data_IF_241997040124
#
_entry.id   IF_241997040124
#
_cell.length_a   1.000
_cell.length_b   1.000
_cell.length_c   1.000
_cell.angle_alpha   90.00
_cell.angle_beta   90.00
_cell.angle_gamma   90.00
#
_symmetry.space_group_name_H-M   'P 1'
#
loop_
_entity.id
_entity.type
_entity.pdbx_description
1 polymer ?
#
# COMPACT_ATOMS: atom_id res chain seq x y z
N UNK A 1 26.04 -16.49 9.29
CA UNK A 1 25.06 -17.52 9.78
C UNK A 1 25.46 -18.07 11.24
N UNK A 2 25.83 -17.54 12.07
CA UNK A 2 26.60 -18.28 13.41
C UNK A 2 25.46 -19.19 14.07
N UNK A 3 24.34 -18.57 14.17
CA UNK A 3 23.22 -18.81 15.56
C UNK A 3 21.84 -19.34 14.62
N UNK A 4 21.04 -20.24 15.55
CA UNK A 4 19.66 -20.51 14.99
C UNK A 4 18.96 -18.58 14.71
N UNK A 5 19.33 -18.31 15.83
CA UNK A 5 18.72 -16.90 16.13
C UNK A 5 19.03 -15.98 14.82
N UNK A 6 19.89 -15.76 14.77
CA UNK A 6 20.82 -15.15 13.13
C UNK A 6 19.90 -15.63 11.71
N UNK A 7 19.65 -17.14 11.88
CA UNK A 7 19.14 -17.49 11.07
C UNK A 7 17.37 -17.17 10.94
N UNK A 8 16.73 -16.91 11.78
CA UNK A 8 15.40 -17.00 11.84
C UNK A 8 15.19 -15.16 11.56
N UNK A 9 15.95 -14.50 12.62
CA UNK A 9 16.19 -13.25 12.00
C UNK A 9 16.21 -12.48 10.67
N UNK A 10 16.99 -13.07 10.29
CA UNK A 10 17.68 -13.18 8.51
C UNK A 10 16.24 -13.53 7.46
N UNK A 11 15.63 -14.42 7.49
CA UNK A 11 14.88 -15.20 7.11
C UNK A 11 13.11 -13.94 7.51
N UNK A 12 13.53 -13.86 8.97
CA UNK A 12 12.06 -12.98 9.47
C UNK A 12 12.01 -11.68 8.31
N UNK A 13 13.21 -10.85 8.36
CA UNK A 13 13.05 -9.34 7.83
C UNK A 13 13.30 -10.00 6.29
N UNK A 14 13.73 -11.01 5.66
CA UNK A 14 13.54 -11.16 4.02
C UNK A 14 12.09 -11.82 3.74
N UNK A 15 11.36 -12.34 4.48
CA UNK A 15 10.23 -12.30 4.20
C UNK A 15 9.26 -11.16 4.24
N UNK A 16 9.16 -10.12 5.62
CA UNK A 16 9.05 -9.24 6.23
C UNK A 16 9.09 -8.06 5.38
N UNK A 17 10.19 -7.92 4.74
CA UNK A 17 10.63 -7.10 3.11
C UNK A 17 9.63 -7.29 2.04
N UNK A 18 9.88 -8.36 1.64
CA UNK A 18 9.48 -9.19 0.24
C UNK A 18 7.89 -9.27 0.47
N UNK A 19 6.86 -9.37 1.63
CA UNK A 19 5.92 -9.00 2.03
C UNK A 19 4.54 -7.82 2.26
N UNK A 20 4.39 -8.03 3.64
CA UNK A 20 4.16 -7.19 3.92
C UNK A 20 4.71 -5.50 4.13
N UNK A 21 5.83 -5.98 4.18
CA UNK A 21 6.51 -4.07 4.02
C UNK A 21 6.21 -3.37 2.51
N UNK A 22 6.30 -4.25 1.52
CA UNK A 22 6.36 -3.97 0.08
C UNK A 22 4.91 -3.95 0.19
N UNK A 23 3.68 -4.58 0.10
CA UNK A 23 2.77 -4.35 0.12
C UNK A 23 1.82 -2.77 0.50
N UNK A 24 2.52 -2.51 2.23
CA UNK A 24 2.17 -1.88 2.86
C UNK A 24 2.57 -0.03 1.65
N UNK A 25 3.64 -0.14 1.09
CA UNK A 25 4.28 1.00 0.61
C UNK A 25 3.51 1.18 -0.82
N UNK A 26 3.17 -0.53 -1.47
CA UNK A 26 2.93 -0.10 -3.03
C UNK A 26 1.41 0.02 -3.26
N UNK A 27 0.44 -0.85 -2.45
CA UNK A 27 -1.19 -0.95 -2.64
C UNK A 27 -1.78 0.35 -2.88
N UNK A 28 -1.43 1.38 -1.62
CA UNK A 28 -1.79 2.60 -1.43
C UNK A 28 -1.46 3.96 -3.11
N UNK A 29 -0.64 3.66 -3.33
CA UNK A 29 -0.36 4.59 -4.51
C UNK A 29 -1.04 5.00 -5.15
N UNK A 30 -2.36 4.50 -5.51
CA UNK A 30 -3.23 4.94 -6.65
C UNK A 30 -4.36 5.45 -6.07
N UNK A 31 -4.93 4.49 -4.51
CA UNK A 31 -5.81 4.49 -3.72
C UNK A 31 -5.75 6.02 -3.03
N UNK A 32 -4.84 6.76 -2.97
CA UNK A 32 -3.96 7.83 -2.04
C UNK A 32 -3.82 9.02 -2.76
N UNK A 33 -3.07 8.12 -4.32
CA UNK A 33 -2.38 9.49 -5.70
C UNK A 33 -3.16 9.39 -6.44
N UNK A 34 -4.28 8.41 -6.75
CA UNK A 34 -5.35 8.59 -7.78
C UNK A 34 -5.85 9.82 -8.14
N UNK A 35 -6.04 10.66 -7.35
CA UNK A 35 -5.81 12.49 -6.89
C UNK A 35 -4.46 13.09 -7.03
N UNK A 36 -4.36 13.62 -8.05
CA UNK A 36 -3.60 14.37 -7.78
C UNK A 36 -2.56 15.56 -7.14
N UNK A 37 -3.85 16.33 -6.41
CA UNK A 37 -3.97 17.06 -5.18
C UNK A 37 -3.83 16.12 -4.05
N UNK A 38 -4.02 15.43 -3.68
CA UNK A 38 -3.86 14.76 -2.79
C UNK A 38 -2.14 14.75 -2.43
N UNK A 39 -1.72 13.74 -3.29
CA UNK A 39 -0.25 13.10 -3.69
C UNK A 39 0.22 13.61 -4.53
N UNK A 40 0.96 14.81 -4.74
CA UNK A 40 1.61 15.75 -5.97
C UNK A 40 2.87 15.02 -5.88
N UNK A 41 3.57 14.89 -6.58
CA UNK A 41 4.68 14.28 -7.40
C UNK A 41 5.76 15.28 -7.76
N UNK A 42 5.17 16.88 -8.31
CA UNK A 42 6.58 17.58 -7.96
C UNK A 42 5.60 18.89 -7.80
N UNK A 43 6.80 19.51 -7.42
CA UNK A 43 6.62 21.59 -7.04
C UNK A 43 7.43 22.41 -8.38
N UNK A 44 6.82 23.70 -8.61
CA UNK A 44 7.00 24.08 -9.63
C UNK A 44 7.87 25.20 -9.56
N UNK A 45 7.36 26.10 -8.77
CA UNK A 45 7.50 27.56 -7.70
C UNK A 45 7.37 27.54 -5.95
N UNK A 46 8.43 28.33 -5.85
CA UNK A 46 8.27 28.84 -4.18
C UNK A 46 6.92 29.52 -3.79
N UNK A 47 6.79 29.87 -2.52
CA UNK A 47 6.04 30.94 -2.56
C UNK A 47 5.83 31.89 -2.94
N UNK A 48 5.00 32.85 -3.62
CA UNK A 48 4.95 34.03 -4.06
C UNK A 48 5.42 35.06 -3.47
N UNK A 49 5.94 36.29 -3.53
CA UNK A 49 5.94 37.23 -2.35
C UNK A 49 4.56 37.72 -2.33
N UNK A 50 4.61 38.70 -1.26
CA UNK A 50 3.44 39.99 -1.54
C UNK A 50 3.81 41.03 -2.70
N UNK A 51 2.92 41.45 -3.32
CA UNK A 51 2.80 42.48 -4.25
C UNK A 51 3.44 41.87 -5.70
N UNK A 52 3.52 40.70 -5.74
CA UNK A 52 3.59 39.64 -7.20
C UNK A 52 2.24 39.41 -7.89
N UNK A 53 1.69 39.12 -9.03
CA UNK A 53 0.96 38.83 -9.65
C UNK A 53 0.64 37.56 -9.27
N UNK A 54 1.52 36.25 -8.99
CA UNK A 54 1.65 35.05 -8.18
C UNK A 54 0.76 35.44 -6.73
N UNK A 55 1.03 36.00 -6.26
CA UNK A 55 0.34 36.41 -4.98
C UNK A 55 -1.25 36.54 -4.97
N UNK A 56 -1.21 37.59 -5.57
CA UNK A 56 -2.61 37.95 -5.88
C UNK A 56 -3.63 36.74 -6.52
N UNK A 57 -2.97 35.79 -7.34
CA UNK A 57 -3.58 34.65 -7.75
C UNK A 57 -3.58 34.19 -6.70
N UNK A 58 -3.21 33.64 -6.03
CA UNK A 58 -3.00 33.16 -4.75
C UNK A 58 -4.53 33.90 -3.45
N UNK A 59 -4.59 35.05 -3.53
CA UNK A 59 -5.61 35.60 -2.56
C UNK A 59 -6.90 35.18 -3.47
N UNK A 60 -6.87 35.47 -5.23
CA UNK A 60 -7.85 35.76 -5.81
C UNK A 60 -8.94 34.37 -6.26
N UNK A 61 -7.67 33.48 -6.28
CA UNK A 61 -7.86 31.78 -7.26
C UNK A 61 -6.85 31.13 -6.71
N UNK A 62 -7.32 30.40 -5.53
CA UNK A 62 -6.11 29.37 -4.65
C UNK A 62 -6.01 28.08 -5.28
N UNK A 63 -7.48 27.54 -6.09
CA UNK A 63 -7.40 26.02 -6.91
C UNK A 63 -6.29 26.44 -7.69
N UNK A 64 -6.43 27.46 -8.65
CA UNK A 64 -5.34 27.96 -9.65
C UNK A 64 -4.07 27.96 -9.35
N UNK A 65 -3.84 28.56 -8.07
CA UNK A 65 -2.41 29.13 -7.53
C UNK A 65 -2.10 27.91 -7.43
N UNK A 66 -2.39 26.56 -6.47
CA UNK A 66 -2.45 25.16 -5.68
C UNK A 66 -2.01 24.78 -7.32
N UNK A 67 -3.10 24.38 -8.31
CA UNK A 67 -2.25 23.77 -9.61
C UNK A 67 -1.10 24.29 -10.62
N UNK A 68 -1.31 25.29 -10.51
CA UNK A 68 0.29 25.97 -10.74
C UNK A 68 1.45 25.32 -10.38
N UNK A 69 1.19 25.26 -8.49
CA UNK A 69 2.19 25.35 -8.07
C UNK A 69 2.75 23.54 -8.31
N UNK A 70 1.66 22.76 -8.39
CA UNK A 70 1.98 20.92 -8.25
C UNK A 70 2.47 20.33 -9.61
N UNK A 71 2.33 19.53 -9.50
CA UNK A 71 2.30 18.66 -10.93
C UNK A 71 1.94 18.95 -11.78
N UNK A 72 2.07 19.11 -13.32
CA UNK A 72 1.15 19.31 -14.47
C UNK A 72 0.88 18.88 -14.88
N UNK A 73 -0.35 18.93 -15.82
CA UNK A 73 -1.37 17.69 -16.36
C UNK A 73 -0.68 16.89 -17.02
N UNK A 74 0.63 16.72 -17.93
CA UNK A 74 0.87 16.02 -18.83
C UNK A 74 1.53 14.86 -17.78
N UNK A 75 2.38 15.48 -17.07
CA UNK A 75 3.17 14.29 -15.88
C UNK A 75 2.73 13.77 -15.06
N UNK A 76 1.52 14.61 -14.72
CA UNK A 76 0.10 14.41 -13.74
C UNK A 76 -0.43 12.62 -14.33
N UNK A 77 -0.79 12.78 -16.03
CA UNK A 77 -1.93 11.80 -16.37
C UNK A 77 -0.52 10.45 -16.59
N UNK A 78 0.90 10.72 -17.05
CA UNK A 78 1.73 9.53 -17.00
C UNK A 78 1.86 9.08 -15.59
N UNK A 79 2.14 9.64 -14.52
CA UNK A 79 2.29 9.20 -12.89
C UNK A 79 0.89 8.65 -12.47
N UNK A 80 -0.32 8.95 -12.94
CA UNK A 80 -1.52 8.53 -12.52
C UNK A 80 -1.36 7.23 -13.51
N UNK A 81 -1.41 6.80 -14.47
CA UNK A 81 -0.81 5.73 -15.17
C UNK A 81 -0.36 4.64 -15.07
N UNK A 82 0.95 5.63 -14.05
CA UNK A 82 1.79 3.99 -13.99
C UNK A 82 1.50 3.32 -12.46
N UNK A 83 0.84 4.77 -11.74
CA UNK A 83 0.90 3.66 -10.18
C UNK A 83 -0.71 3.32 -10.49
N UNK A 84 -1.72 3.58 -11.20
CA UNK A 84 -2.59 2.54 -11.26
C UNK A 84 -1.94 0.89 -11.75
N UNK A 85 -1.24 0.95 -12.34
CA UNK A 85 -0.68 -0.42 -12.98
C UNK A 85 -0.18 -1.21 -11.75
N UNK A 86 0.83 -0.19 -10.93
CA UNK A 86 1.63 -0.48 -10.04
C UNK A 86 0.87 -1.24 -8.33
N UNK A 87 -0.65 -0.41 -8.80
CA UNK A 87 -1.30 -0.86 -7.48
C UNK A 87 -2.70 -1.86 -7.74
N UNK A 88 -2.50 -2.72 -8.44
CA UNK A 88 -2.98 -3.73 -8.84
C UNK A 88 -2.43 -4.81 -8.68
N UNK A 89 -3.34 -5.84 -8.45
CA UNK A 89 -2.89 -7.58 -8.15
C UNK A 89 -3.15 -8.14 -9.76
N UNK A 90 -2.38 -9.13 -9.67
CA UNK A 90 -2.83 -10.16 -11.04
C UNK A 90 -3.62 -11.05 -10.55
N UNK A 91 -4.51 -11.36 -11.33
CA UNK A 91 -5.71 -12.77 -10.96
C UNK A 91 -4.51 -14.33 -10.39
N UNK A 92 -3.53 -14.14 -11.27
CA UNK A 92 -2.63 -15.64 -10.54
C UNK A 92 -1.86 -14.89 -9.56
N UNK A 93 -2.04 -13.87 -8.54
CA UNK A 93 -0.88 -13.25 -7.41
C UNK A 93 -1.56 -14.34 -6.14
N UNK A 94 0.03 -14.82 -5.43
CA UNK A 94 0.01 -15.63 -4.55
C UNK A 94 0.32 -15.05 -3.51
N UNK A 95 -0.77 -14.82 -2.29
CA UNK A 95 -0.87 -13.98 -1.28
C UNK A 95 0.16 -14.85 0.04
N UNK A 96 0.35 -14.18 0.91
CA UNK A 96 0.69 -14.52 2.21
C UNK A 96 0.75 -15.62 2.85
N UNK A 97 0.44 -16.44 3.64
CA UNK A 97 -0.18 -18.08 3.88
C UNK A 97 -0.66 -19.13 2.78
N UNK A 98 0.16 -18.64 1.29
CA UNK A 98 -0.76 -19.67 0.07
C UNK A 98 0.72 -20.10 -0.23
N UNK A 99 0.95 -21.03 -0.95
CA UNK A 99 1.60 -21.31 -2.04
C UNK A 99 1.12 -22.03 -3.55
N UNK A 100 1.86 -21.74 -4.20
CA UNK A 100 1.42 -22.20 -5.82
C UNK A 100 0.72 -23.84 -6.02
N UNK A 101 1.66 -24.56 -4.69
CA UNK A 101 1.69 -25.70 -4.91
C UNK A 101 1.40 -26.47 -3.75
N UNK A 102 0.91 -27.87 -2.85
CA UNK A 102 0.79 -27.91 -1.81
C UNK A 102 1.92 -29.35 -1.26
N UNK A 103 2.23 -29.28 -2.22
CA UNK A 103 3.27 -30.95 -2.06
C UNK A 103 4.88 -29.76 -2.31
N UNK A 104 5.08 -28.88 -2.03
CA UNK A 104 5.93 -28.19 -2.11
C UNK A 104 7.62 -28.81 -1.27
N UNK A 105 6.99 -29.64 -0.54
CA UNK A 105 7.56 -30.41 0.74
C UNK A 105 6.74 -32.22 1.16
N UNK A 106 8.05 -32.91 0.79
CA UNK A 106 7.74 -34.07 1.72
C UNK A 106 7.37 -34.09 2.88
N UNK A 107 7.80 -33.11 3.76
CA UNK A 107 8.07 -32.89 5.02
C UNK A 107 6.69 -32.90 5.69
N UNK A 108 6.16 -33.74 6.47
CA UNK A 108 4.83 -33.31 7.24
C UNK A 108 4.96 -32.25 8.40
N UNK A 109 6.43 -31.93 8.64
CA UNK A 109 6.06 -31.02 10.29
C UNK A 109 5.89 -29.85 9.49
N UNK A 110 6.71 -29.53 8.76
CA UNK A 110 6.86 -28.17 8.01
C UNK A 110 5.52 -28.08 7.47
N UNK A 111 4.64 -29.37 6.30
CA UNK A 111 3.49 -28.53 6.10
C UNK A 111 2.30 -28.40 7.29
N UNK A 112 2.56 -29.23 8.11
CA UNK A 112 1.91 -28.55 9.78
C UNK A 112 1.97 -27.06 10.01
N UNK A 113 3.16 -26.85 10.32
CA UNK A 113 3.64 -25.78 10.37
C UNK A 113 3.34 -24.60 9.16
N UNK A 114 3.39 -24.67 8.34
CA UNK A 114 2.72 -23.76 7.44
C UNK A 114 1.06 -23.70 7.32
N UNK A 115 0.28 -24.47 7.57
CA UNK A 115 -1.04 -24.87 7.66
C UNK A 115 -1.23 -23.98 8.92
N UNK A 116 -0.15 -24.18 10.21
CA UNK A 116 -0.66 -22.93 11.41
C UNK A 116 -0.54 -21.32 11.14
N UNK A 117 0.55 -21.03 10.04
CA UNK A 117 1.15 -19.64 9.96
C UNK A 117 -0.61 -19.46 9.04
N UNK A 118 -0.72 -20.00 7.62
CA UNK A 118 -2.11 -19.84 7.20
C UNK A 118 -3.76 -19.58 8.21
N UNK A 119 -3.31 -20.29 8.96
CA UNK A 119 -4.58 -19.98 9.90
C UNK A 119 -4.44 -18.97 10.45
N UNK A 120 -2.95 -18.18 11.49
CA UNK A 120 -2.72 -17.18 12.16
C UNK A 120 -3.35 -15.91 11.03
N UNK A 121 -2.73 -15.91 10.21
CA UNK A 121 -3.12 -14.97 8.43
C UNK A 121 -4.66 -14.77 9.05
N UNK A 122 -5.66 -15.53 8.80
CA UNK A 122 -7.11 -15.51 8.82
C UNK A 122 -7.70 -14.68 10.22
N UNK A 123 -6.73 -15.68 11.11
CA UNK A 123 -7.30 -14.61 12.49
C UNK A 123 -6.53 -13.32 12.76
N UNK A 124 -5.35 -12.95 11.55
CA UNK A 124 -5.10 -11.43 11.76
C UNK A 124 -5.94 -10.92 10.88
N UNK A 125 -6.49 -10.99 9.74
CA UNK A 125 -7.19 -10.66 8.97
C UNK A 125 -8.79 -10.07 9.46
N UNK A 126 -9.49 -11.28 10.55
CA UNK A 126 -10.90 -10.75 11.00
C UNK A 126 -10.19 -9.70 12.29
N UNK A 127 -9.14 -9.76 12.54
CA UNK A 127 -9.22 -9.04 13.85
C UNK A 127 -8.34 -7.26 12.90
N UNK A 128 -8.19 -7.15 11.89
CA UNK A 128 -8.27 -5.57 11.25
C UNK A 128 -9.28 -5.58 10.57
N UNK A 129 -10.42 -6.38 10.53
CA UNK A 129 -11.84 -5.92 9.94
C UNK A 129 -12.19 -5.65 11.22
N UNK A 130 -12.20 -6.14 12.34
CA UNK A 130 -12.77 -5.75 13.43
C UNK A 130 -12.26 -4.44 13.44
N UNK A 131 -10.96 -3.86 14.10
CA UNK A 131 -10.31 -2.87 14.43
C UNK A 131 -11.37 -2.06 13.23
N UNK A 132 -11.25 -1.69 11.96
CA UNK A 132 -11.79 -0.68 11.00
C UNK A 132 -13.12 -0.71 11.39
N UNK A 133 -13.98 -1.25 11.79
CA UNK A 133 -15.10 -1.35 12.49
C UNK A 133 -15.11 -0.79 14.14
N UNK A 134 -14.40 -0.28 14.68
CA UNK A 134 -14.39 0.35 15.65
C UNK A 134 -14.47 1.83 15.60
N UNK A 135 -15.61 2.29 16.17
CA UNK A 135 -16.06 3.94 16.24
C UNK A 135 -14.74 4.43 17.04
N UNK A 136 -13.91 4.28 17.97
CA UNK A 136 -13.18 4.95 18.61
C UNK A 136 -11.90 4.87 17.82
N UNK A 137 -11.56 4.29 17.01
CA UNK A 137 -10.31 3.98 16.02
C UNK A 137 -10.11 5.29 14.98
N UNK A 138 -10.33 6.07 15.29
CA UNK A 138 -10.97 7.37 13.86
C UNK A 138 -9.78 7.04 13.50
N UNK A 139 -8.62 7.02 13.38
CA UNK A 139 -7.28 7.25 12.25
C UNK A 139 -7.37 5.80 11.43
N UNK A 140 -8.10 4.98 11.48
CA UNK A 140 -8.29 3.86 10.58
C UNK A 140 -9.25 4.14 9.14
N UNK A 141 -10.07 5.32 9.56
CA UNK A 141 -10.85 5.61 8.41
C UNK A 141 -10.57 6.70 8.18
N UNK A 142 -10.48 7.75 9.19
CA UNK A 142 -10.31 9.42 8.76
C UNK A 142 -11.96 9.78 8.01
N UNK A 143 -11.36 11.55 7.63
CA UNK A 143 -12.83 11.91 7.18
C UNK A 143 -12.91 11.47 5.41
N UNK A 144 -12.01 10.65 5.04
CA UNK A 144 -12.38 10.63 3.56
C UNK A 144 -13.18 8.82 3.59
N UNK A 145 -13.39 8.54 4.83
CA UNK A 145 -14.17 7.42 5.55
C UNK A 145 -13.43 6.15 4.53
N UNK A 146 -12.36 5.62 4.08
CA UNK A 146 -11.70 4.97 4.19
C UNK A 146 -10.94 4.38 4.77
N UNK A 147 -11.55 2.90 5.06
CA UNK A 147 -10.62 2.32 5.96
C UNK A 147 -9.57 1.52 6.09
N UNK A 148 -8.32 0.78 6.64
CA UNK A 148 -7.15 0.99 6.48
C UNK A 148 -7.25 -0.62 6.06
N UNK A 149 -7.34 -1.13 5.11
CA UNK A 149 -7.02 -2.60 4.36
C UNK A 149 -5.73 -3.23 3.53
N UNK A 150 -4.65 -2.30 3.60
CA UNK A 150 -3.74 -2.24 2.87
C UNK A 150 -2.72 -3.70 3.87
N UNK A 151 -2.87 -4.11 5.31
CA UNK A 151 -2.86 -5.23 5.56
C UNK A 151 -3.25 -6.11 5.83
N UNK A 152 -4.79 -6.06 5.24
CA UNK A 152 -5.07 -7.29 5.23
C UNK A 152 -4.12 -8.91 4.19
N UNK A 153 -3.93 -9.62 4.88
CA UNK A 153 -4.02 -10.64 4.08
C UNK A 153 -3.85 -11.19 3.15
N UNK A 154 -5.37 -11.15 2.62
CA UNK A 154 -6.21 -11.49 1.34
C UNK A 154 -6.33 -10.29 0.76
N UNK A 155 -6.86 -10.96 -0.89
CA UNK A 155 -7.36 -9.63 -1.81
C UNK A 155 -7.91 -11.13 -2.47
N UNK A 156 -8.27 -10.00 -3.77
CA UNK A 156 -8.96 -10.32 -5.15
C UNK A 156 -7.84 -9.66 -6.19
N UNK A 157 -8.46 -10.33 -7.12
CA UNK A 157 -7.40 -9.56 -8.59
C UNK A 157 -7.43 -7.78 -8.74
N UNK A 158 -7.38 -7.00 -9.51
CA UNK A 158 -7.27 -5.48 -9.61
C UNK A 158 -7.15 -4.97 -8.18
N UNK A 159 -7.53 -3.57 -8.37
CA UNK A 159 -7.17 -2.28 -7.60
C UNK A 159 -8.36 -2.24 -6.38
N UNK A 160 -7.24 -3.17 -5.06
CA UNK A 160 -8.32 -3.39 -4.19
C UNK A 160 -7.79 -2.58 -2.46
N UNK A 161 -6.84 -2.01 -3.38
CA UNK A 161 -6.14 -1.74 -1.67
C UNK A 161 -5.95 -2.41 -0.35
N UNK A 162 -6.10 -3.59 -0.45
CA UNK A 162 -5.60 -4.77 0.36
C UNK A 162 -5.02 -6.06 -0.54
N UNK A 163 -4.55 -6.81 0.31
CA UNK A 163 -3.28 -8.15 -0.37
C UNK A 163 -2.24 -7.77 0.56
N UNK A 164 -1.76 -9.25 0.84
CA UNK A 164 -0.19 -8.92 0.84
C UNK A 164 0.33 -10.05 0.41
N UNK A 165 1.01 -9.73 -0.93
CA UNK A 165 1.78 -10.95 -1.95
C UNK A 165 3.14 -11.61 -0.85
N UNK A 166 3.14 -12.84 -1.14
CA UNK A 166 4.52 -13.40 -1.01
C UNK A 166 5.53 -12.57 -1.23
N UNK A 167 5.54 -11.90 -2.59
CA UNK A 167 6.68 -11.16 -2.82
C UNK A 167 6.70 -10.28 -3.32
N UNK A 168 7.94 -9.02 -4.54
CA UNK A 168 7.85 -7.66 -4.76
C UNK A 168 6.80 -8.20 -6.01
N UNK A 169 5.55 -8.57 -6.38
CA UNK A 169 5.28 -8.88 -7.57
C UNK A 169 4.67 -8.60 -8.07
N UNK A 170 3.74 -6.86 -7.30
CA UNK A 170 3.41 -5.77 -8.04
C UNK A 170 2.73 -5.04 -6.57
#
# INVERSE_FOLDING_TARGET
>A
MNSINELVESCSIIIWLASAFHAAVNFGQYPYGGLILNRPTMTRRLIPEKGTKEYEEMEKDDQRAYLRTITPKTEALIDLTVIEILSRHASDEVYLGKRENDEWTADEKARVAFKRFAKKMEDIEKKIESRNKEPDLLNRTGPVKMPYTLLLPTSGEGLTCRGIPNSVSI
#
